data_IF_845469949395
#
_entry.id   IF_845469949395
#
_cell.length_a   1.000
_cell.length_b   1.000
_cell.length_c   1.000
_cell.angle_alpha   90.00
_cell.angle_beta   90.00
_cell.angle_gamma   90.00
#
_symmetry.space_group_name_H-M   'P 1'
#
loop_
_entity.id
_entity.type
_entity.pdbx_description
1 polymer ?
#
# COMPACT_ATOMS: atom_id res chain seq x y z
N UNK A 1 5.66 -17.88 13.84
CA UNK A 1 5.22 -19.24 13.16
C UNK A 1 3.77 -18.70 12.23
N UNK A 2 3.60 -19.24 11.23
CA UNK A 2 1.96 -18.61 10.88
C UNK A 2 1.52 -19.86 9.79
N UNK A 3 1.01 -20.15 9.19
CA UNK A 3 -0.12 -21.12 8.23
C UNK A 3 -0.32 -20.24 7.76
N UNK A 4 0.04 -20.64 5.94
CA UNK A 4 -0.76 -19.80 4.65
C UNK A 4 -2.57 -20.39 4.94
N UNK A 5 -3.42 -19.30 4.04
CA UNK A 5 -4.73 -19.11 4.43
C UNK A 5 -4.88 -20.65 3.97
N UNK A 6 -4.95 -21.55 3.07
CA UNK A 6 -5.55 -22.47 2.28
C UNK A 6 -4.49 -23.95 3.30
N UNK A 7 -4.05 -23.35 4.33
CA UNK A 7 -3.45 -24.64 5.39
C UNK A 7 -2.73 -25.62 5.00
N UNK A 8 -1.98 -25.11 3.09
CA UNK A 8 -1.08 -26.39 3.22
C UNK A 8 0.37 -25.87 3.08
N UNK A 9 0.48 -24.82 3.84
CA UNK A 9 1.77 -24.11 3.88
C UNK A 9 2.28 -23.45 5.67
N UNK A 10 3.63 -23.81 5.90
CA UNK A 10 3.77 -23.41 7.38
C UNK A 10 4.88 -21.94 7.45
N UNK A 11 5.53 -20.98 7.94
CA UNK A 11 6.34 -20.14 7.60
C UNK A 11 6.47 -20.20 9.04
N UNK A 12 7.63 -20.06 9.41
CA UNK A 12 8.67 -20.59 11.05
C UNK A 12 9.48 -19.42 10.56
N UNK A 13 9.50 -18.19 11.15
CA UNK A 13 10.34 -16.89 11.01
C UNK A 13 11.32 -17.07 12.16
N UNK A 14 12.39 -16.34 12.58
CA UNK A 14 12.96 -15.86 14.32
C UNK A 14 13.43 -14.95 14.36
N UNK A 15 13.46 -13.98 15.12
CA UNK A 15 14.75 -12.96 14.77
C UNK A 15 16.17 -13.45 15.09
N UNK A 16 16.70 -13.08 14.63
CA UNK A 16 18.34 -13.46 14.76
C UNK A 16 19.29 -12.02 14.95
N UNK A 17 20.62 -12.30 15.59
CA UNK A 17 21.37 -11.05 16.18
C UNK A 17 22.54 -11.81 15.73
N UNK A 18 22.33 -11.67 13.90
CA UNK A 18 23.53 -11.91 13.34
C UNK A 18 24.46 -13.62 13.29
N UNK A 19 23.97 -14.24 12.29
CA UNK A 19 25.00 -15.03 11.88
C UNK A 19 25.08 -16.49 11.11
N UNK A 20 24.03 -17.50 11.97
CA UNK A 20 24.30 -18.64 12.18
C UNK A 20 23.25 -19.49 11.62
N UNK A 21 21.75 -18.86 11.61
CA UNK A 21 20.91 -19.94 11.24
C UNK A 21 19.91 -19.11 9.99
N UNK A 22 19.35 -20.07 9.33
CA UNK A 22 18.34 -19.38 8.38
C UNK A 22 17.15 -18.54 8.57
N UNK A 23 17.36 -17.79 9.04
CA UNK A 23 15.80 -16.88 10.00
C UNK A 23 14.67 -17.19 9.20
N UNK A 24 14.16 -17.58 8.19
CA UNK A 24 12.93 -17.97 7.59
C UNK A 24 12.58 -19.56 6.85
N UNK A 25 12.14 -20.24 7.44
CA UNK A 25 12.25 -21.53 7.03
C UNK A 25 10.27 -21.86 6.37
N UNK A 26 10.65 -22.03 5.80
CA UNK A 26 9.01 -22.69 4.73
C UNK A 26 8.83 -24.27 4.55
N UNK A 27 7.47 -24.63 5.09
CA UNK A 27 7.57 -26.21 4.92
C UNK A 27 6.08 -26.53 4.14
N UNK A 28 5.59 -27.71 3.84
CA UNK A 28 4.53 -28.05 3.87
C UNK A 28 3.92 -28.84 4.34
N UNK A 29 2.80 -28.46 4.54
CA UNK A 29 2.19 -28.85 5.53
C UNK A 29 0.60 -29.49 5.10
N UNK A 30 -0.14 -31.05 5.57
CA UNK A 30 -1.14 -31.56 5.14
C UNK A 30 -2.21 -31.42 6.74
N UNK A 31 -2.96 -30.59 6.32
CA UNK A 31 -3.95 -30.40 7.37
C UNK A 31 -4.87 -31.65 7.62
N UNK A 32 -4.86 -32.75 6.81
CA UNK A 32 -5.54 -33.71 7.14
C UNK A 32 -4.83 -35.13 7.85
N UNK A 33 -3.37 -34.94 8.01
CA UNK A 33 -2.56 -35.80 8.85
C UNK A 33 -2.06 -34.99 10.09
N UNK A 34 -1.64 -33.86 9.94
CA UNK A 34 -0.35 -33.11 10.70
C UNK A 34 0.77 -32.96 10.46
N UNK A 35 1.06 -33.55 9.33
CA UNK A 35 2.62 -34.21 8.48
C UNK A 35 2.92 -32.46 8.49
N UNK A 36 4.09 -31.98 8.58
CA UNK A 36 5.59 -31.04 8.44
C UNK A 36 6.34 -32.12 7.54
N UNK A 37 6.38 -31.37 6.52
CA UNK A 37 7.36 -31.74 5.07
C UNK A 37 8.01 -30.71 5.01
N UNK A 38 9.42 -31.20 3.68
CA UNK A 38 10.16 -30.06 2.14
C UNK A 38 10.44 -28.94 2.92
N UNK A 39 11.05 -28.87 3.99
CA UNK A 39 11.84 -27.66 4.70
C UNK A 39 12.26 -26.89 3.61
N UNK A 40 12.10 -25.60 3.46
CA UNK A 40 12.80 -25.17 2.45
C UNK A 40 13.49 -24.03 3.09
N UNK A 41 14.46 -23.07 3.24
CA UNK A 41 15.49 -22.38 3.77
C UNK A 41 15.05 -21.26 2.71
N UNK A 42 14.79 -19.91 3.44
CA UNK A 42 14.37 -18.65 2.72
C UNK A 42 15.67 -17.52 2.90
N UNK A 43 17.04 -18.50 3.16
CA UNK A 43 17.84 -17.30 3.69
C UNK A 43 18.30 -16.73 5.25
N UNK A 44 18.95 -16.18 5.16
CA UNK A 44 19.44 -15.30 6.35
C UNK A 44 19.27 -13.76 6.31
N UNK A 45 18.11 -13.88 7.24
CA UNK A 45 17.26 -12.10 7.31
C UNK A 45 17.62 -11.22 8.67
N UNK A 46 17.39 -10.53 8.75
CA UNK A 46 17.44 -9.50 10.34
C UNK A 46 15.86 -9.50 10.41
N UNK A 47 15.16 -9.54 11.70
CA UNK A 47 14.12 -9.37 12.19
C UNK A 47 12.83 -10.21 11.44
N UNK A 48 13.10 -11.50 11.22
CA UNK A 48 12.20 -12.21 9.92
C UNK A 48 11.24 -12.92 11.48
N UNK A 49 10.64 -12.17 12.39
CA UNK A 49 10.02 -12.52 13.49
C UNK A 49 8.50 -12.91 13.20
N UNK A 50 8.08 -11.99 12.04
CA UNK A 50 6.72 -12.09 11.75
C UNK A 50 6.41 -12.41 10.46
N UNK A 51 6.42 -13.72 9.70
CA UNK A 51 5.85 -14.31 8.27
C UNK A 51 4.73 -14.14 8.40
N UNK A 52 3.92 -13.24 7.39
CA UNK A 52 2.83 -13.25 7.01
C UNK A 52 2.83 -13.71 5.59
N UNK A 53 1.71 -14.80 4.76
CA UNK A 53 1.14 -15.43 3.99
C UNK A 53 0.09 -14.52 3.10
N UNK A 54 0.11 -14.18 1.55
CA UNK A 54 -0.96 -13.42 1.06
C UNK A 54 -2.32 -14.49 0.94
N UNK A 55 -3.19 -13.46 1.20
CA UNK A 55 -4.75 -14.31 0.96
C UNK A 55 -4.63 -15.24 0.01
N UNK A 56 -3.77 -15.21 -1.18
CA UNK A 56 -4.31 -16.28 -1.99
C UNK A 56 -2.95 -17.54 -2.29
N UNK A 57 -2.41 -17.27 -1.25
CA UNK A 57 -0.83 -17.73 -0.88
C UNK A 57 0.39 -18.07 -2.05
N UNK A 58 -0.13 -16.72 -2.71
CA UNK A 58 1.27 -16.54 -3.84
C UNK A 58 2.14 -16.18 -3.53
N UNK A 59 2.29 -15.02 -2.14
CA UNK A 59 3.22 -14.36 -1.45
C UNK A 59 3.73 -14.78 -0.61
N UNK A 60 4.57 -14.60 0.25
CA UNK A 60 5.04 -14.37 1.55
C UNK A 60 5.74 -13.58 1.55
N UNK A 61 5.60 -12.51 3.05
CA UNK A 61 6.41 -11.58 3.72
C UNK A 61 6.62 -11.45 4.95
N UNK A 62 7.66 -10.87 5.19
CA UNK A 62 8.78 -10.84 5.97
C UNK A 62 9.28 -9.37 6.57
N UNK A 63 9.25 -9.19 7.94
CA UNK A 63 10.10 -8.05 8.42
C UNK A 63 11.53 -8.54 7.84
N UNK A 64 12.55 -7.49 7.45
CA UNK A 64 13.44 -7.41 7.20
C UNK A 64 14.24 -6.13 7.03
N UNK A 65 14.59 -5.61 8.50
CA UNK A 65 15.29 -4.34 8.84
C UNK A 65 16.79 -4.61 8.41
N UNK A 66 17.48 -5.34 7.29
CA UNK A 66 19.17 -4.81 6.74
C UNK A 66 19.58 -3.92 6.29
N UNK A 67 20.21 -3.11 6.16
CA UNK A 67 20.41 -2.08 4.98
C UNK A 67 20.97 -3.15 3.86
N UNK A 68 20.62 -2.61 2.77
CA UNK A 68 20.87 -3.08 1.23
C UNK A 68 22.34 -3.60 1.59
N UNK A 69 22.82 -4.23 0.33
CA UNK A 69 24.28 -4.57 0.24
C UNK A 69 24.89 -3.80 -0.42
N UNK A 70 24.27 -3.19 -0.82
CA UNK A 70 24.54 -1.71 -2.13
C UNK A 70 24.85 -0.56 -1.50
N UNK A 71 24.33 -0.49 -0.13
CA UNK A 71 24.02 0.43 0.71
C UNK A 71 23.08 1.86 0.58
N UNK A 72 22.46 1.66 -0.82
CA UNK A 72 21.38 2.84 -1.41
C UNK A 72 19.89 2.05 -0.93
N UNK A 73 19.78 2.23 0.34
CA UNK A 73 18.48 1.98 1.05
C UNK A 73 18.81 0.95 2.19
N UNK A 74 17.22 1.00 2.97
CA UNK A 74 17.34 0.01 3.89
C UNK A 74 15.71 -1.08 3.43
N UNK A 75 15.92 -2.60 3.35
CA UNK A 75 15.47 -2.97 3.37
C UNK A 75 14.19 -3.28 5.18
N UNK A 76 13.11 -3.57 4.39
CA UNK A 76 11.94 -3.02 6.02
C UNK A 76 11.21 -4.25 5.55
N UNK A 77 10.66 -5.08 4.71
CA UNK A 77 10.09 -6.10 4.14
C UNK A 77 10.38 -6.92 3.44
N UNK A 78 10.85 -7.87 2.86
CA UNK A 78 10.62 -8.67 2.33
C UNK A 78 9.60 -9.74 1.75
N UNK A 79 9.43 -9.51 0.19
CA UNK A 79 8.34 -10.67 -0.24
C UNK A 79 8.95 -11.66 -1.07
N UNK A 80 8.73 -12.57 -1.31
CA UNK A 80 9.01 -13.85 -1.71
C UNK A 80 8.08 -14.12 -2.53
N UNK A 81 8.18 -15.12 -3.62
CA UNK A 81 6.95 -15.25 -4.81
C UNK A 81 7.17 -16.87 -4.36
N UNK A 82 5.96 -17.52 -4.30
CA UNK A 82 5.85 -19.47 -3.80
C UNK A 82 5.47 -19.36 -5.05
N UNK A 83 5.39 -19.31 -6.08
CA UNK A 83 5.13 -19.51 -7.22
C UNK A 83 6.36 -20.02 -8.39
N UNK A 84 7.29 -19.22 -7.80
CA UNK A 84 8.90 -19.27 -8.55
C UNK A 84 9.10 -21.09 -9.09
N UNK A 85 8.93 -21.57 -8.58
CA UNK A 85 9.51 -22.89 -8.98
C UNK A 85 9.76 -23.41 -7.81
N UNK A 86 11.25 -24.15 -7.81
CA UNK A 86 11.63 -25.29 -6.88
C UNK A 86 11.64 -24.22 -5.71
N UNK A 87 12.37 -24.72 -4.16
CA UNK A 87 12.94 -24.13 -3.24
C UNK A 87 13.91 -23.12 -3.39
N UNK A 88 14.86 -23.72 -3.82
CA UNK A 88 15.85 -22.14 -4.47
C UNK A 88 15.46 -21.30 -5.29
N UNK A 89 14.42 -21.40 -6.36
CA UNK A 89 14.25 -20.36 -6.99
C UNK A 89 13.32 -19.34 -5.76
N UNK A 90 12.09 -20.17 -4.95
CA UNK A 90 11.78 -19.35 -4.34
C UNK A 90 12.44 -18.18 -3.42
N UNK A 91 13.31 -18.94 -2.83
CA UNK A 91 14.81 -18.15 -1.88
C UNK A 91 15.05 -17.32 -2.76
N UNK A 92 15.88 -17.16 -3.68
CA UNK A 92 16.12 -16.22 -4.82
C UNK A 92 15.18 -15.37 -5.15
N UNK A 93 13.45 -15.51 -5.10
CA UNK A 93 12.64 -14.18 -5.35
C UNK A 93 12.78 -12.93 -4.69
N UNK A 94 13.20 -13.08 -3.08
CA UNK A 94 13.22 -12.59 -2.18
C UNK A 94 14.02 -11.11 -2.36
N UNK A 95 12.59 -10.18 -2.43
CA UNK A 95 12.84 -8.80 -2.88
C UNK A 95 12.50 -7.40 -1.24
N UNK A 96 13.30 -6.92 -1.26
CA UNK A 96 12.49 -5.53 -1.02
C UNK A 96 11.17 -5.17 -1.43
N UNK A 97 10.68 -4.31 -0.81
CA UNK A 97 9.09 -3.95 -1.07
C UNK A 97 9.36 -1.95 -0.92
N UNK A 98 9.89 -2.01 -0.45
CA UNK A 98 10.46 -0.65 0.26
C UNK A 98 11.29 0.02 -0.66
N UNK A 99 12.50 -0.37 -0.35
CA UNK A 99 13.90 -0.03 -0.65
C UNK A 99 14.17 0.17 -2.29
N UNK A 100 13.97 1.31 -3.19
CA UNK A 100 14.35 1.87 -4.21
C UNK A 100 12.81 1.73 -4.66
N UNK A 101 11.57 1.56 -4.01
CA UNK A 101 10.21 2.14 -4.33
C UNK A 101 10.18 3.25 -4.60
N UNK A 102 9.51 3.70 -5.84
CA UNK A 102 9.39 5.13 -5.96
C UNK A 102 8.06 5.45 -5.81
N UNK A 103 7.17 4.98 -5.30
CA UNK A 103 5.57 4.68 -5.06
C UNK A 103 5.31 5.16 -3.74
N UNK A 104 6.15 4.39 -2.77
CA UNK A 104 5.65 4.00 -1.50
C UNK A 104 6.26 5.98 -0.55
N UNK A 105 5.42 5.88 0.50
CA UNK A 105 5.64 7.08 1.20
C UNK A 105 6.56 6.54 2.27
N UNK A 106 7.20 5.50 2.50
CA UNK A 106 8.03 5.10 3.21
C UNK A 106 9.65 5.05 3.41
N UNK A 107 9.98 6.27 4.03
CA UNK A 107 11.94 6.89 3.88
C UNK A 107 12.87 5.37 3.70
N UNK A 108 13.73 5.31 2.82
CA UNK A 108 14.87 3.95 3.07
C UNK A 108 15.46 4.42 4.33
N UNK A 109 15.91 5.63 4.54
CA UNK A 109 16.63 6.71 5.41
C UNK A 109 16.47 6.78 6.66
N UNK A 110 15.42 6.10 6.94
CA UNK A 110 14.67 6.15 8.49
C UNK A 110 15.44 4.71 9.42
N UNK A 111 16.26 5.27 10.19
CA UNK A 111 17.03 3.39 10.68
C UNK A 111 16.35 2.88 12.13
N UNK A 112 15.52 3.80 13.02
CA UNK A 112 14.64 3.81 13.97
C UNK A 112 14.14 3.08 14.10
N UNK A 113 13.54 2.23 13.92
CA UNK A 113 12.42 1.14 13.81
C UNK A 113 12.01 -0.25 13.97
N UNK A 114 10.88 -0.87 14.46
CA UNK A 114 10.58 -2.27 14.66
C UNK A 114 9.42 -2.03 13.98
N UNK A 115 9.13 -3.78 13.34
CA UNK A 115 8.12 -4.00 13.01
C UNK A 115 7.61 -5.34 13.87
N UNK A 116 6.29 -5.17 14.23
CA UNK A 116 6.19 -6.06 15.44
C UNK A 116 5.55 -7.48 14.77
N UNK A 117 4.45 -7.20 13.85
CA UNK A 117 3.64 -8.41 13.28
C UNK A 117 3.02 -7.61 12.33
N UNK A 118 3.27 -8.95 11.25
CA UNK A 118 2.38 -8.55 9.91
C UNK A 118 1.29 -9.57 10.20
N UNK A 119 0.25 -9.03 9.66
CA UNK A 119 -1.41 -9.83 9.62
C UNK A 119 -2.15 -9.01 8.38
N UNK A 120 -2.88 -10.53 7.80
CA UNK A 120 -4.21 -10.12 6.90
C UNK A 120 -5.35 -9.59 7.14
N UNK A 121 -5.76 -8.39 6.58
CA UNK A 121 -7.47 -7.73 7.60
C UNK A 121 -8.45 -8.54 6.54
N UNK A 122 -9.26 -8.39 6.75
CA UNK A 122 -10.53 -8.68 6.57
C UNK A 122 -11.21 -7.74 5.46
N UNK A 123 -10.67 -6.95 5.20
CA UNK A 123 -10.40 -6.12 3.97
C UNK A 123 -9.69 -6.70 2.48
N UNK A 124 -9.13 -7.83 2.98
CA UNK A 124 -7.96 -8.31 1.83
C UNK A 124 -6.52 -7.48 1.63
N UNK A 125 -6.41 -6.58 2.52
CA UNK A 125 -5.41 -5.82 2.66
C UNK A 125 -4.38 -6.79 3.82
N UNK A 126 -3.03 -6.44 3.86
CA UNK A 126 -2.14 -6.81 4.90
C UNK A 126 -1.62 -5.59 5.93
N UNK A 127 -1.61 -5.28 6.90
CA UNK A 127 -1.14 -4.76 7.74
C UNK A 127 0.32 -5.28 8.29
N UNK A 128 1.19 -4.29 9.12
CA UNK A 128 2.25 -4.33 9.72
C UNK A 128 2.32 -3.29 11.18
N UNK A 129 2.04 -3.54 12.28
CA UNK A 129 2.44 -2.30 12.91
C UNK A 129 3.84 -2.06 13.28
N UNK A 130 4.21 -0.80 12.89
CA UNK A 130 5.49 -0.30 13.14
C UNK A 130 5.58 0.57 14.08
N UNK A 131 6.84 0.82 14.25
CA UNK A 131 7.64 2.30 15.31
C UNK A 131 7.95 3.23 13.73
N UNK A 132 7.43 3.32 12.79
CA UNK A 132 7.65 4.11 11.24
C UNK A 132 7.24 5.36 12.09
N UNK A 133 8.24 6.40 12.16
CA UNK A 133 7.94 7.86 12.36
C UNK A 133 7.65 8.42 11.22
N UNK A 134 8.54 8.31 10.34
CA UNK A 134 8.86 9.04 8.71
C UNK A 134 10.07 9.60 9.43
N UNK A 135 9.92 10.51 8.09
CA UNK A 135 11.56 11.69 8.42
C UNK A 135 11.34 12.93 9.12
N UNK A 136 11.41 13.28 10.14
CA UNK A 136 11.48 14.60 11.02
C UNK A 136 9.90 13.90 11.88
N UNK A 137 9.79 13.80 11.99
CA UNK A 137 8.36 13.18 12.61
C UNK A 137 9.15 13.22 14.42
N UNK A 138 8.28 13.81 15.25
CA UNK A 138 8.50 14.09 16.56
C UNK A 138 8.71 12.20 17.45
N UNK A 139 9.27 12.08 18.79
CA UNK A 139 9.31 10.54 18.84
C UNK A 139 7.79 10.17 19.51
N UNK A 140 7.32 10.94 19.95
CA UNK A 140 6.36 9.90 20.29
C UNK A 140 4.73 9.90 19.22
N UNK A 141 5.31 10.25 17.80
CA UNK A 141 4.30 10.23 16.46
C UNK A 141 3.99 8.74 16.26
N UNK A 142 5.46 7.31 16.66
CA UNK A 142 5.54 6.32 16.38
C UNK A 142 3.95 4.97 16.82
N UNK A 143 3.20 5.25 17.81
CA UNK A 143 2.48 4.62 18.24
C UNK A 143 0.81 4.34 17.04
N UNK A 144 1.18 5.16 16.19
CA UNK A 144 -0.21 5.10 15.59
C UNK A 144 0.47 4.90 13.93
N UNK A 145 1.46 4.75 13.44
CA UNK A 145 1.44 4.58 12.34
C UNK A 145 1.81 2.96 12.15
N UNK A 146 1.49 2.67 10.54
CA UNK A 146 1.28 1.36 10.33
C UNK A 146 1.27 1.31 8.87
N UNK A 147 2.75 -0.13 8.60
CA UNK A 147 2.67 -0.29 7.06
C UNK A 147 1.59 -1.10 6.92
N UNK A 148 0.67 -0.70 5.36
CA UNK A 148 -0.24 -0.93 4.95
C UNK A 148 0.14 -1.92 3.41
N UNK A 149 -0.12 -3.12 3.06
CA UNK A 149 0.37 -3.33 2.14
C UNK A 149 -1.33 -3.52 1.13
N UNK A 150 -1.57 -2.69 0.19
CA UNK A 150 -2.77 -2.72 -0.34
C UNK A 150 -3.52 -3.37 -1.34
N UNK A 151 -2.46 -4.29 -2.25
CA UNK A 151 -2.31 -5.81 -3.18
C UNK A 151 -1.70 -6.56 -2.23
N UNK A 152 -1.85 -7.38 -1.20
CA UNK A 152 -0.56 -8.30 -0.94
C UNK A 152 -0.44 -9.91 -2.07
N UNK A 153 -1.25 -9.55 -2.82
CA UNK A 153 -1.21 -11.31 -4.17
C UNK A 153 -0.50 -10.38 -4.83
N UNK A 154 -0.29 -9.21 -5.07
CA UNK A 154 0.98 -8.53 -6.27
C UNK A 154 2.07 -8.48 -6.31
N UNK A 155 2.89 -9.00 -7.12
CA UNK A 155 4.54 -9.09 -6.93
C UNK A 155 5.01 -7.71 -6.87
N UNK A 156 6.19 -7.61 -6.06
CA UNK A 156 7.14 -6.50 -6.19
C UNK A 156 6.82 -5.17 -5.51
N UNK A 157 6.73 -3.95 -6.26
CA UNK A 157 6.30 -2.81 -6.25
C UNK A 157 4.53 -2.29 -6.32
N UNK A 158 4.13 -3.16 -6.71
CA UNK A 158 2.69 -3.67 -7.51
C UNK A 158 1.59 -4.11 -6.54
N UNK A 159 2.85 -4.36 -4.78
CA UNK A 159 2.02 -5.03 -3.89
C UNK A 159 1.22 -3.66 -2.84
N UNK A 160 1.86 -2.23 -3.60
CA UNK A 160 1.06 -1.04 -3.14
C UNK A 160 1.39 -0.37 -1.30
N UNK A 161 2.65 -1.08 -1.31
CA UNK A 161 3.02 -0.59 0.47
C UNK A 161 3.21 0.86 0.70
N UNK A 162 3.12 1.15 1.82
CA UNK A 162 2.47 2.82 2.44
C UNK A 162 2.76 2.74 3.88
N UNK A 163 3.33 3.51 4.63
CA UNK A 163 3.03 3.58 5.82
C UNK A 163 1.81 4.90 6.08
N UNK A 164 0.64 4.01 6.69
CA UNK A 164 -0.58 5.02 7.09
C UNK A 164 -0.66 5.24 8.88
N UNK A 165 -0.85 6.68 8.73
CA UNK A 165 -1.38 6.82 10.24
C UNK A 165 -3.06 6.56 10.12
N UNK A 166 -3.47 5.96 11.72
CA UNK A 166 -4.41 5.64 11.82
C UNK A 166 -4.89 6.31 13.45
N UNK A 167 -6.04 7.15 13.69
CA UNK A 167 -6.31 7.62 14.95
C UNK A 167 -7.38 6.78 15.56
N UNK A 168 -6.85 6.55 16.79
CA UNK A 168 -7.42 5.33 17.41
C UNK A 168 -7.92 6.13 19.23
N UNK A 169 -7.97 7.35 18.87
CA UNK A 169 -8.72 8.26 19.81
C UNK A 169 -8.46 8.23 20.91
N UNK A 170 -7.24 8.91 20.90
CA UNK A 170 -5.81 8.76 21.91
C UNK A 170 -5.19 7.35 22.83
N UNK A 171 -5.70 6.63 22.01
CA UNK A 171 -5.48 4.86 22.32
C UNK A 171 -3.75 4.81 21.24
N UNK A 172 -3.05 3.84 21.60
CA UNK A 172 -2.33 3.50 20.51
C UNK A 172 -2.58 2.07 19.43
N UNK A 173 -1.94 2.21 18.82
CA UNK A 173 -1.99 0.73 17.80
C UNK A 173 -0.73 -0.29 18.39
N UNK A 174 0.74 0.33 19.02
CA UNK A 174 1.71 -0.17 19.36
C UNK A 174 1.54 -1.55 20.00
N UNK A 175 2.66 -2.42 19.62
CA UNK A 175 2.80 -3.77 20.62
C UNK A 175 1.84 -4.84 19.93
N UNK A 176 1.29 -4.94 18.70
CA UNK A 176 1.14 -5.40 17.47
C UNK A 176 -0.89 -5.79 16.78
N UNK A 177 -0.84 -6.76 16.31
CA UNK A 177 -2.18 -6.97 15.86
C UNK A 177 -2.37 -8.00 16.09
N UNK A 178 -3.99 -8.22 16.34
CA UNK A 178 -4.63 -9.63 16.97
C UNK A 178 -4.14 -10.83 15.81
N UNK A 179 -3.82 -12.28 17.13
CA UNK A 179 -3.72 -13.14 16.35
C UNK A 179 -4.88 -13.76 15.39
N UNK A 180 -5.28 -13.67 14.46
CA UNK A 180 -6.55 -14.38 13.51
C UNK A 180 -6.01 -15.74 13.08
N UNK A 181 -6.68 -16.79 12.80
CA UNK A 181 -6.95 -18.03 12.17
C UNK A 181 -6.67 -17.32 10.50
N UNK A 182 -5.55 -17.91 10.03
CA UNK A 182 -5.04 -17.06 8.48
C UNK A 182 -6.08 -18.01 7.56
N UNK A 183 -6.89 -19.14 7.88
CA UNK A 183 -7.82 -19.24 6.75
C UNK A 183 -9.26 -18.49 6.64
N UNK A 184 -9.86 -17.79 7.90
CA UNK A 184 -10.55 -16.71 7.47
C UNK A 184 -10.00 -15.58 5.97
N UNK A 185 -8.87 -15.24 5.59
CA UNK A 185 -8.72 -14.65 4.92
C UNK A 185 -8.02 -15.24 3.61
N UNK A 186 -8.52 -16.34 3.83
CA UNK A 186 -7.90 -17.70 2.00
C UNK A 186 -8.92 -17.03 1.14
N UNK A 187 -8.03 -16.74 -0.23
CA UNK A 187 -9.01 -16.62 -1.47
C UNK A 187 -9.32 -14.99 -1.03
N UNK A 188 -9.21 -13.93 -0.32
CA UNK A 188 -9.39 -12.45 -0.38
C UNK A 188 -8.80 -11.41 -1.03
N UNK A 189 -9.22 -11.27 -1.72
CA UNK A 189 -9.13 -9.93 -2.91
C UNK A 189 -9.20 -8.77 -1.81
N UNK A 190 -8.06 -7.93 -1.97
CA UNK A 190 -8.27 -6.24 -1.20
C UNK A 190 -9.55 -5.80 -1.99
N UNK A 191 -11.04 -5.40 -1.14
CA UNK A 191 -11.74 -4.67 -1.47
C UNK A 191 -10.89 -3.68 -2.10
N UNK A 192 -11.72 -3.31 -3.56
CA UNK A 192 -10.81 -2.15 -4.34
C UNK A 192 -10.94 -1.30 -3.31
N UNK A 193 -9.69 -0.76 -3.54
CA UNK A 193 -9.36 0.56 -2.19
C UNK A 193 -10.64 1.27 -1.64
N UNK A 194 -11.03 1.24 -0.86
CA UNK A 194 -12.41 2.17 -0.47
C UNK A 194 -11.91 3.42 -0.90
N UNK A 195 -12.00 3.74 -2.02
CA UNK A 195 -12.80 4.71 -2.75
C UNK A 195 -14.53 4.47 -2.48
N UNK A 196 -14.28 4.63 -0.75
CA UNK A 196 -15.17 5.50 -0.22
C UNK A 196 -15.38 7.06 -1.27
N UNK A 197 -15.50 7.22 -2.19
CA UNK A 197 -16.06 8.15 -2.31
C UNK A 197 -15.54 9.50 -1.51
N UNK A 198 -14.30 9.57 -2.09
CA UNK A 198 -13.54 10.80 -0.97
C UNK A 198 -13.36 12.10 -2.36
N UNK A 199 -13.68 13.39 -2.68
CA UNK A 199 -13.71 14.25 -3.77
C UNK A 199 -12.69 14.76 -3.66
N UNK A 200 -11.81 14.63 -2.36
CA UNK A 200 -10.59 15.10 -3.03
C UNK A 200 -10.02 14.63 -3.80
N UNK A 201 -9.90 13.46 -3.64
CA UNK A 201 -9.37 12.78 -4.40
C UNK A 201 -9.40 13.15 -5.99
N UNK A 202 -10.09 13.90 -6.08
CA UNK A 202 -10.85 14.09 -7.82
C UNK A 202 -9.22 15.05 -8.28
N UNK A 203 -8.83 14.49 -9.44
CA UNK A 203 -7.68 15.12 -10.40
C UNK A 203 -8.13 16.14 -11.51
N UNK A 204 -7.52 16.23 -12.47
CA UNK A 204 -7.13 17.22 -13.58
C UNK A 204 -5.94 16.84 -14.74
N UNK A 205 -6.63 16.49 -15.37
CA UNK A 205 -5.98 15.99 -16.36
C UNK A 205 -5.96 15.93 -17.74
N UNK A 206 -5.25 16.18 -18.81
CA UNK A 206 -4.06 16.16 -18.91
C UNK A 206 -3.92 17.67 -17.93
N UNK A 207 -2.71 18.12 -17.46
CA UNK A 207 -2.67 19.48 -16.54
C UNK A 207 -1.28 19.47 -16.71
N UNK A 208 -0.20 20.29 -17.52
CA UNK A 208 -1.08 21.22 -18.04
C UNK A 208 -1.68 20.68 -19.48
N UNK A 209 -2.66 21.58 -19.68
CA UNK A 209 -4.04 20.86 -20.93
C UNK A 209 -3.83 22.12 -22.19
N UNK A 210 -3.99 21.47 -23.19
CA UNK A 210 -4.08 22.30 -24.29
C UNK A 210 -5.31 22.94 -25.38
N UNK A 211 -6.19 21.48 -25.49
CA UNK A 211 -6.92 21.76 -26.02
C UNK A 211 -8.43 22.01 -25.00
N UNK A 212 -8.41 20.32 -24.19
CA UNK A 212 -9.43 20.11 -23.22
C UNK A 212 -8.59 19.43 -21.87
N UNK A 213 -9.32 19.37 -20.92
CA UNK A 213 -8.98 18.44 -19.84
C UNK A 213 -10.01 17.50 -18.83
N UNK A 214 -10.27 16.56 -18.05
CA UNK A 214 -10.89 15.78 -17.76
C UNK A 214 -10.84 16.01 -16.18
N UNK A 215 -11.63 15.66 -15.66
CA UNK A 215 -12.16 15.30 -13.74
C UNK A 215 -11.76 14.17 -13.72
N UNK A 216 -10.76 13.23 -13.23
CA UNK A 216 -10.45 11.76 -12.89
C UNK A 216 -11.09 11.98 -11.06
N UNK A 217 -12.01 11.03 -10.97
CA UNK A 217 -12.31 11.09 -9.04
C UNK A 217 -12.76 9.72 -9.14
N UNK A 218 -12.64 9.04 -7.73
CA UNK A 218 -12.82 8.22 -7.39
C UNK A 218 -14.01 7.04 -7.34
N UNK A 219 -14.48 6.67 -7.74
CA UNK A 219 -16.55 6.16 -8.04
C UNK A 219 -17.44 6.79 -8.32
N UNK A 220 -18.86 6.67 -8.24
CA UNK A 220 -19.27 7.29 -8.71
C UNK A 220 -20.39 8.40 -7.98
N UNK A 221 -20.34 8.18 -6.75
CA UNK A 221 -21.03 8.69 -5.69
C UNK A 221 -21.15 10.17 -5.55
N UNK A 222 -20.58 10.94 -6.46
CA UNK A 222 -20.44 12.59 -5.90
C UNK A 222 -21.42 13.27 -7.58
N UNK A 223 -22.27 12.37 -8.20
CA UNK A 223 -23.21 12.63 -9.25
C UNK A 223 -24.27 12.98 -8.77
N UNK A 224 -25.01 14.11 -9.36
CA UNK A 224 -24.22 15.22 -10.20
C UNK A 224 -23.30 15.87 -9.16
N UNK A 225 -22.79 16.69 -10.27
CA UNK A 225 -21.75 17.48 -9.12
C UNK A 225 -21.68 19.05 -10.33
N UNK A 226 -21.54 20.17 -9.93
CA UNK A 226 -20.93 21.38 -10.24
C UNK A 226 -19.25 21.42 -10.92
N UNK A 227 -19.29 21.96 -12.07
CA UNK A 227 -17.73 22.29 -12.44
C UNK A 227 -17.70 23.81 -12.73
N UNK A 228 -16.95 24.58 -12.29
CA UNK A 228 -16.55 25.75 -12.63
C UNK A 228 -15.02 26.00 -12.96
N UNK A 229 -14.93 26.96 -14.14
CA UNK A 229 -13.03 27.28 -13.95
C UNK A 229 -13.24 28.47 -14.04
N UNK A 230 -12.45 29.07 -13.39
CA UNK A 230 -11.82 30.62 -13.23
C UNK A 230 -10.57 30.67 -13.58
N UNK A 231 -10.36 32.31 -14.37
CA UNK A 231 -9.37 32.81 -14.19
C UNK A 231 -8.44 33.51 -12.94
N UNK A 232 -6.90 33.52 -13.30
CA UNK A 232 -6.42 34.08 -12.09
C UNK A 232 -6.81 35.22 -11.31
N UNK A 233 -7.34 35.67 -11.67
CA UNK A 233 -8.09 37.38 -11.07
C UNK A 233 -9.34 36.79 -10.09
N UNK A 234 -9.94 35.06 -10.83
CA UNK A 234 -11.24 34.62 -9.98
C UNK A 234 -12.50 34.77 -10.66
N UNK A 235 -12.60 35.14 -11.96
CA UNK A 235 -13.66 35.58 -12.66
C UNK A 235 -13.70 34.08 -13.54
N UNK A 236 -15.46 33.56 -13.28
CA UNK A 236 -15.71 32.52 -13.81
C UNK A 236 -15.83 32.81 -15.73
N UNK A 237 -15.01 31.60 -16.38
CA UNK A 237 -14.82 30.93 -17.15
C UNK A 237 -15.96 30.62 -18.43
N UNK A 238 -15.87 29.49 -17.28
CA UNK A 238 -16.13 27.94 -17.95
C UNK A 238 -17.18 27.81 -16.62
N UNK A 239 -18.35 27.05 -17.17
CA UNK A 239 -19.28 26.11 -15.78
C UNK A 239 -20.39 25.09 -16.36
N UNK A 240 -20.42 24.12 -15.97
CA UNK A 240 -21.63 23.02 -16.16
C UNK A 240 -21.98 22.15 -15.05
N UNK A 241 -23.05 21.77 -15.40
CA UNK A 241 -23.49 20.33 -14.13
C UNK A 241 -22.93 18.67 -15.10
N UNK A 242 -22.33 18.02 -14.01
CA UNK A 242 -22.00 16.91 -14.91
C UNK A 242 -23.02 16.00 -13.88
N UNK A 243 -23.90 15.28 -14.74
CA UNK A 243 -25.01 14.40 -13.77
C UNK A 243 -24.77 13.04 -15.00
N UNK A 244 -23.81 12.51 -14.31
CA UNK A 244 -24.19 10.75 -14.63
C UNK A 244 -22.28 10.21 -15.73
N UNK A 245 -22.07 8.97 -15.69
CA UNK A 245 -21.03 8.73 -16.43
C UNK A 245 -19.97 9.43 -17.07
N UNK A 246 -20.78 11.08 -17.64
CA UNK A 246 -19.82 11.84 -17.96
C UNK A 246 -18.92 12.70 -17.14
N UNK A 247 -18.77 11.85 -16.38
CA UNK A 247 -16.90 12.16 -15.27
C UNK A 247 -15.94 12.08 -15.79
N UNK A 248 -15.69 11.56 -17.45
CA UNK A 248 -14.48 11.37 -18.43
C UNK A 248 -14.90 12.46 -19.33
N UNK A 249 -16.26 13.28 -19.58
CA UNK A 249 -16.59 14.11 -20.86
C UNK A 249 -15.42 15.06 -20.67
N UNK A 250 -14.67 15.04 -21.71
CA UNK A 250 -13.65 16.03 -21.97
C UNK A 250 -14.12 17.79 -21.50
N UNK A 251 -13.80 18.91 -20.70
CA UNK A 251 -14.03 20.14 -20.56
C UNK A 251 -13.07 21.17 -21.45
N UNK A 252 -14.04 21.18 -22.87
CA UNK A 252 -13.44 22.19 -23.62
C UNK A 252 -12.52 23.73 -23.00
N UNK A 253 -11.14 23.66 -23.36
CA UNK A 253 -10.75 24.71 -22.78
C UNK A 253 -9.92 25.97 -24.07
N UNK A 254 -10.01 25.03 -25.31
CA UNK A 254 -8.95 25.14 -26.59
C UNK A 254 -9.00 26.93 -26.36
N UNK A 255 -10.51 27.71 -26.38
CA UNK A 255 -10.54 29.17 -26.49
C UNK A 255 -10.43 29.46 -25.58
N UNK A 256 -9.57 28.93 -24.34
CA UNK A 256 -9.01 29.90 -23.20
C UNK A 256 -7.79 30.25 -23.53
N UNK A 257 -6.85 32.13 -23.08
CA UNK A 257 -5.26 31.84 -23.29
C UNK A 257 -4.58 31.08 -22.38
N UNK A 258 -3.38 31.06 -22.42
CA UNK A 258 -2.33 30.20 -21.78
C UNK A 258 -2.06 30.98 -20.74
N UNK A 259 -2.12 30.20 -19.36
CA UNK A 259 -2.16 30.34 -17.93
C UNK A 259 -2.23 29.58 -17.17
N UNK A 260 -2.58 30.43 -15.99
CA UNK A 260 -3.15 29.11 -14.79
C UNK A 260 -4.96 29.65 -14.71
N UNK A 261 -5.03 28.58 -14.31
CA UNK A 261 -6.71 28.53 -13.77
C UNK A 261 -7.11 28.12 -12.51
N UNK A 262 -7.69 27.99 -12.30
CA UNK A 262 -8.69 27.58 -10.67
C UNK A 262 -9.95 26.61 -11.26
N UNK A 263 -9.95 25.50 -10.86
CA UNK A 263 -10.74 24.24 -11.40
C UNK A 263 -11.84 23.92 -9.86
N UNK A 264 -12.71 24.49 -9.79
CA UNK A 264 -13.84 24.53 -8.52
C UNK A 264 -14.80 23.03 -9.05
N UNK A 265 -14.77 22.17 -8.03
CA UNK A 265 -15.92 20.84 -8.17
C UNK A 265 -16.59 21.02 -7.00
N UNK A 266 -18.31 21.49 -6.76
CA UNK A 266 -19.07 21.52 -5.95
C UNK A 266 -19.96 20.33 -6.24
N UNK A 267 -19.93 19.31 -5.32
CA UNK A 267 -20.57 18.61 -4.77
C UNK A 267 -21.60 19.18 -3.57
N UNK A 268 -22.50 18.05 -3.11
CA UNK A 268 -23.63 18.37 -2.18
C UNK A 268 -23.40 18.98 -0.81
N UNK A 269 -22.12 18.21 -0.63
CA UNK A 269 -21.88 18.45 0.94
C UNK A 269 -20.55 19.39 0.97
N UNK A 270 -19.50 19.67 0.00
CA UNK A 270 -18.16 19.86 -0.26
C UNK A 270 -17.92 20.49 -1.42
N UNK A 271 -16.72 21.17 -1.15
CA UNK A 271 -15.74 21.51 -2.44
C UNK A 271 -14.79 21.79 -2.86
N UNK A 272 -14.20 21.22 -3.77
CA UNK A 272 -13.00 20.76 -3.77
C UNK A 272 -12.20 21.44 -4.66
N UNK A 273 -11.12 22.03 -4.92
CA UNK A 273 -10.67 23.21 -5.16
C UNK A 273 -8.81 22.07 -6.16
N UNK A 274 -8.57 22.38 -7.69
CA UNK A 274 -7.90 22.37 -8.18
C UNK A 274 -7.27 23.38 -9.30
N UNK A 275 -5.73 22.88 -9.49
CA UNK A 275 -5.06 24.18 -10.61
C UNK A 275 -5.04 23.67 -11.47
N UNK A 276 -5.41 24.49 -12.54
CA UNK A 276 -5.05 24.10 -13.91
C UNK A 276 -4.23 24.74 -14.56
N UNK A 277 -3.22 24.72 -15.49
CA UNK A 277 -1.84 25.39 -16.11
C UNK A 277 -2.72 25.00 -17.84
N UNK A 278 -2.94 25.99 -18.61
CA UNK A 278 -3.27 26.32 -19.73
C UNK A 278 -2.37 25.98 -20.32
N UNK A 279 -1.85 25.88 -21.70
CA UNK A 279 -0.67 25.71 -22.73
C UNK A 279 -1.43 27.16 -23.59
#
# INVERSE_FOLDING_TARGET
MQAAPNGRQLAFGHLTTAGTRPSLGLFDFDPATGAVSNYVSLGVLLDANSPCFSPDNTKLYVPDFRRQPNGQGRNVITQFDLQAGDGAAIAASGQSIVAGNPATNISATVLSETVYLLQNGPDGRMYGASGYQGPGAPLSDNANVFYVIGRPNARGFACDVRAQRFDFGGRSGTGGLPNFMQHYFNGLEPAPADTACDPAQATVFPNPATAAFQVRQPGTCFLPYALAVYDAVGRKVLGRTVAGNASEAPVEVAGLAAGVYVVELRFAQRTVVKKLVKL
#
